data_IF_570549667329
#
_entry.id   IF_570549667329
#
_cell.length_a   1.000
_cell.length_b   1.000
_cell.length_c   1.000
_cell.angle_alpha   90.00
_cell.angle_beta   90.00
_cell.angle_gamma   90.00
#
_symmetry.space_group_name_H-M   'P 1'
#
loop_
_entity.id
_entity.type
_entity.pdbx_description
1 polymer ?
#
# COMPACT_ATOMS: atom_id res chain seq x y z
N UNK A 1 -2.71 -7.26 7.02
CA UNK A 1 -2.62 -6.61 6.39
C UNK A 1 -3.11 -4.64 6.96
N UNK A 2 -2.18 -3.95 7.32
CA UNK A 2 -2.41 -2.98 7.74
C UNK A 2 -2.37 -1.46 7.04
N UNK A 3 -3.43 -0.97 6.61
CA UNK A 3 -3.24 0.29 6.00
C UNK A 3 -3.70 1.45 7.03
N UNK A 4 -3.13 2.27 7.05
CA UNK A 4 -3.23 4.34 7.20
C UNK A 4 -3.16 5.39 6.85
N UNK A 5 -4.27 6.01 6.52
CA UNK A 5 -4.30 6.90 5.50
C UNK A 5 -4.03 7.90 5.95
N UNK A 6 -2.82 8.52 5.53
CA UNK A 6 -1.96 9.91 6.13
C UNK A 6 -2.83 10.82 5.65
N UNK A 7 -3.20 10.47 4.27
CA UNK A 7 -3.93 11.82 3.52
C UNK A 7 -5.01 11.52 2.61
N UNK A 8 -5.73 11.88 2.22
CA UNK A 8 -7.02 11.51 1.14
C UNK A 8 -7.99 12.36 0.06
N UNK A 9 -7.20 13.48 0.46
CA UNK A 9 -7.24 14.71 -0.47
C UNK A 9 -6.80 14.95 -1.71
N UNK A 10 -7.44 15.16 -2.64
CA UNK A 10 -6.89 15.43 -4.38
C UNK A 10 -6.44 16.78 -4.52
N UNK A 11 -5.50 16.73 -5.08
CA UNK A 11 -4.32 18.07 -5.55
C UNK A 11 -3.60 19.23 -4.51
N UNK A 12 -4.65 19.26 -3.98
CA UNK A 12 -4.25 20.30 -2.34
C UNK A 12 -4.83 19.75 -1.08
N UNK A 13 -4.59 20.05 -0.16
CA UNK A 13 -4.84 19.69 0.91
C UNK A 13 -6.21 20.86 1.64
N UNK A 14 -6.97 20.20 2.19
CA UNK A 14 -8.08 20.88 2.95
C UNK A 14 -7.77 20.84 4.98
N UNK A 15 -8.58 21.88 5.48
CA UNK A 15 -8.80 21.86 6.51
C UNK A 15 -8.91 20.29 7.30
N UNK A 16 -9.72 19.22 6.61
CA UNK A 16 -10.24 18.29 7.36
C UNK A 16 -9.30 16.81 6.57
N UNK A 17 -8.54 16.80 5.67
CA UNK A 17 -7.81 16.07 4.64
C UNK A 17 -6.44 17.01 4.41
N UNK A 18 -5.60 16.17 4.22
CA UNK A 18 -4.39 16.18 4.00
C UNK A 18 -4.05 15.73 2.41
N UNK A 19 -3.04 15.83 1.50
CA UNK A 19 -3.14 15.43 0.57
C UNK A 19 -2.39 13.73 0.46
N UNK A 20 -2.33 12.92 -0.88
CA UNK A 20 -2.22 11.43 -0.41
C UNK A 20 -0.96 11.03 -0.18
N UNK A 21 -1.35 10.14 0.64
CA UNK A 21 0.24 9.31 1.35
C UNK A 21 -0.95 8.40 2.09
N UNK A 22 -0.18 7.02 1.75
CA UNK A 22 -0.91 5.59 2.82
C UNK A 22 0.49 4.88 3.16
N UNK A 23 0.46 4.83 4.27
CA UNK A 23 1.20 3.51 5.25
C UNK A 23 0.60 2.42 5.50
N UNK A 24 1.16 1.10 4.79
CA UNK A 24 1.45 0.00 4.54
C UNK A 24 2.11 -0.51 5.53
N UNK A 25 1.23 -1.63 6.31
CA UNK A 25 2.68 -2.50 7.44
C UNK A 25 1.46 -4.30 7.67
N UNK A 26 2.64 -5.43 7.45
CA UNK A 26 2.20 -6.76 7.25
C UNK A 26 1.67 -6.33 9.40
N UNK A 27 0.66 -6.81 9.60
CA UNK A 27 -0.30 -6.49 10.99
C UNK A 27 0.22 -5.81 11.98
N UNK A 28 1.40 -6.16 13.07
CA UNK A 28 1.81 -5.24 14.23
C UNK A 28 3.56 -5.12 13.67
N UNK A 29 3.80 -5.24 12.56
CA UNK A 29 4.89 -5.07 12.21
C UNK A 29 5.50 -3.97 12.42
N UNK A 30 6.60 -3.53 13.08
CA UNK A 30 7.34 -1.88 13.45
C UNK A 30 7.46 -1.70 12.19
N UNK A 31 8.40 -2.57 11.33
CA UNK A 31 8.67 -1.96 9.60
C UNK A 31 7.31 -2.06 8.77
N UNK A 32 7.57 -1.02 8.28
CA UNK A 32 6.05 -0.31 7.65
C UNK A 32 6.80 0.38 6.32
N UNK A 33 5.54 0.66 5.18
CA UNK A 33 5.99 0.93 3.76
C UNK A 33 5.03 2.08 3.42
N UNK A 34 5.31 2.93 2.50
CA UNK A 34 4.78 4.06 2.28
C UNK A 34 4.26 3.95 0.72
N UNK A 35 3.07 4.39 0.11
CA UNK A 35 2.75 4.69 -0.46
C UNK A 35 1.91 6.14 -1.64
N UNK A 36 2.89 7.03 -2.09
CA UNK A 36 2.70 8.34 -2.15
C UNK A 36 3.46 9.30 -1.10
N UNK A 37 3.76 10.52 -0.99
CA UNK A 37 4.24 11.39 0.17
C UNK A 37 3.87 12.49 -0.60
N UNK A 38 2.24 12.52 -0.48
CA UNK A 38 2.15 14.37 -1.06
C UNK A 38 2.59 15.05 -0.10
N UNK A 39 2.61 16.44 -0.17
CA UNK A 39 3.34 17.86 1.16
C UNK A 39 2.87 17.79 2.19
N UNK A 40 3.01 17.60 3.74
CA UNK A 40 2.96 16.88 4.94
C UNK A 40 2.54 15.66 5.61
N UNK A 41 2.97 15.06 4.78
CA UNK A 41 3.17 13.64 4.91
C UNK A 41 3.78 13.04 6.66
N UNK A 42 4.93 14.08 6.42
CA UNK A 42 5.68 13.63 7.78
C UNK A 42 5.11 14.36 8.87
N UNK A 43 4.21 15.41 9.12
CA UNK A 43 3.44 16.08 10.02
C UNK A 43 2.41 15.23 10.24
N UNK A 44 1.48 14.50 9.31
CA UNK A 44 0.71 12.92 9.60
C UNK A 44 1.05 11.85 10.54
N UNK A 45 2.43 11.69 10.04
CA UNK A 45 3.59 10.75 11.03
C UNK A 45 3.43 11.28 12.42
N UNK A 46 3.15 12.18 12.58
CA UNK A 46 3.78 12.45 14.10
C UNK A 46 2.06 12.70 14.90
N UNK A 47 1.31 11.88 13.96
CA UNK A 47 -0.19 11.11 14.75
C UNK A 47 -0.50 10.03 14.92
N UNK A 48 0.29 9.13 14.35
CA UNK A 48 0.25 7.96 14.51
C UNK A 48 1.39 6.95 14.43
N UNK A 49 1.91 5.72 14.59
CA UNK A 49 2.50 4.63 15.45
C UNK A 49 3.47 4.54 14.58
N UNK A 50 3.77 5.27 13.26
CA UNK A 50 4.97 4.90 12.51
C UNK A 50 6.27 5.92 12.86
N UNK A 51 7.11 5.38 12.95
CA UNK A 51 8.36 5.96 12.54
C UNK A 51 9.35 5.95 11.61
N UNK A 52 9.91 7.15 10.77
CA UNK A 52 10.94 7.02 10.00
C UNK A 52 11.72 6.20 10.08
N UNK A 53 12.44 5.96 11.47
CA UNK A 53 13.50 4.99 11.13
C UNK A 53 13.11 3.72 11.38
N UNK A 54 12.13 2.95 11.11
CA UNK A 54 11.50 1.81 10.28
C UNK A 54 10.19 1.73 9.25
N UNK A 55 10.90 3.00 8.22
CA UNK A 55 10.34 3.02 6.95
C UNK A 55 11.49 2.09 5.72
N UNK A 56 10.58 1.08 5.44
CA UNK A 56 11.14 0.58 4.87
C UNK A 56 11.87 1.01 2.97
N UNK A 57 10.54 0.89 2.17
CA UNK A 57 10.37 1.27 0.66
C UNK A 57 9.34 2.16 0.78
N UNK A 58 9.55 3.25 -0.16
CA UNK A 58 8.29 4.20 -0.71
C UNK A 58 8.15 4.02 -1.70
N UNK A 59 6.74 3.71 -2.15
CA UNK A 59 6.62 3.64 -3.49
C UNK A 59 5.62 4.88 -3.73
N UNK A 60 6.00 5.49 -5.07
CA UNK A 60 5.06 7.03 -6.16
C UNK A 60 4.43 6.21 -7.39
N UNK A 61 3.47 6.45 -6.86
CA UNK A 61 2.40 6.27 -7.76
C UNK A 61 2.91 7.29 -9.31
N UNK A 62 2.79 8.36 -9.38
CA UNK A 62 3.72 9.17 -10.49
C UNK A 62 3.74 10.63 -10.08
N UNK A 63 4.14 11.34 -10.37
CA UNK A 63 5.00 12.52 -10.62
C UNK A 63 4.13 13.67 -9.98
N UNK A 64 2.98 13.80 -10.18
CA UNK A 64 2.28 15.32 -9.12
C UNK A 64 2.69 15.52 -7.96
N UNK A 65 2.57 16.63 -7.70
CA UNK A 65 3.38 17.27 -6.11
C UNK A 65 2.25 16.57 -4.94
N UNK A 66 1.33 16.84 -5.05
CA UNK A 66 0.48 16.04 -4.26
C UNK A 66 0.62 14.50 -3.80
N UNK A 67 1.34 13.89 -4.48
CA UNK A 67 1.93 12.46 -4.22
C UNK A 67 3.36 12.83 -3.97
N UNK A 68 4.28 13.29 -3.88
CA UNK A 68 5.69 13.68 -3.95
C UNK A 68 6.66 14.59 -3.36
N UNK A 69 5.30 15.83 -2.92
CA UNK A 69 6.42 17.02 -2.27
C UNK A 69 6.62 16.71 -1.16
N UNK A 70 6.22 15.95 -0.07
CA UNK A 70 6.97 15.48 1.12
C UNK A 70 8.15 14.83 1.05
N UNK A 71 8.33 14.12 -0.25
CA UNK A 71 9.90 13.61 -0.12
C UNK A 71 10.82 14.43 0.82
N UNK A 72 11.28 15.64 0.49
CA UNK A 72 12.33 16.31 0.76
C UNK A 72 12.43 16.39 2.10
N UNK A 73 11.61 16.82 2.38
CA UNK A 73 11.27 17.23 4.31
C UNK A 73 11.43 15.87 4.89
N UNK A 74 10.62 14.90 4.51
CA UNK A 74 10.20 13.53 5.33
C UNK A 74 12.03 13.21 5.25
N UNK A 75 12.56 13.26 4.34
CA UNK A 75 13.87 12.24 4.05
C UNK A 75 14.75 13.06 5.10
N UNK A 76 14.55 14.55 5.40
CA UNK A 76 15.27 15.72 5.96
C UNK A 76 15.26 15.03 7.57
N UNK A 77 14.23 14.78 7.49
CA UNK A 77 13.70 14.72 9.17
C UNK A 77 13.84 13.19 9.71
N UNK A 78 13.82 12.03 8.38
CA UNK A 78 14.39 10.60 9.25
C UNK A 78 15.99 10.96 8.93
N UNK A 79 16.91 11.84 8.29
CA UNK A 79 17.98 12.05 8.89
C UNK A 79 18.18 12.72 10.47
N UNK A 80 17.38 13.40 10.34
CA UNK A 80 17.38 14.76 11.91
C UNK A 80 17.42 13.62 12.81
N UNK A 81 16.22 12.57 12.84
CA UNK A 81 15.71 11.44 14.02
C UNK A 81 17.38 10.38 13.91
N UNK A 82 18.53 10.73 12.81
CA UNK A 82 19.43 9.76 13.29
C UNK A 82 18.97 8.69 12.35
N UNK A 83 18.07 8.13 11.28
CA UNK A 83 18.08 6.94 10.68
C UNK A 83 19.19 6.56 10.25
N UNK A 84 20.22 5.56 10.49
CA UNK A 84 21.30 4.81 9.20
C UNK A 84 20.51 3.67 8.63
N UNK A 85 19.34 3.58 7.99
CA UNK A 85 19.60 2.04 7.56
C UNK A 85 19.35 2.74 6.00
N UNK A 86 19.81 2.12 4.80
CA UNK A 86 18.86 2.45 3.32
C UNK A 86 17.89 2.82 3.49
N UNK A 87 17.42 4.02 2.68
CA UNK A 87 15.84 4.73 2.47
C UNK A 87 15.21 3.43 1.01
N UNK A 88 14.75 3.02 0.31
CA UNK A 88 14.33 2.50 -1.19
C UNK A 88 13.46 3.13 -1.43
N UNK A 89 13.74 4.19 -2.51
CA UNK A 89 12.35 4.82 -2.80
C UNK A 89 12.04 3.86 -4.48
N UNK A 90 10.75 3.45 -4.53
CA UNK A 90 10.57 2.95 -5.61
C UNK A 90 9.47 3.66 -6.53
N UNK A 91 10.18 4.75 -7.90
CA UNK A 91 9.19 5.72 -8.22
C UNK A 91 9.38 5.46 -9.88
N UNK A 92 8.47 6.07 -10.55
CA UNK A 92 8.52 6.66 -12.26
C UNK A 92 9.73 7.54 -12.28
N UNK A 93 10.23 8.09 -13.71
CA UNK A 93 11.06 9.21 -13.73
C UNK A 93 10.64 10.45 -13.06
N UNK A 94 12.14 11.24 -12.96
CA UNK A 94 11.59 12.56 -12.55
C UNK A 94 11.55 12.14 -10.84
N UNK A 95 11.15 11.46 -10.07
CA UNK A 95 11.20 11.48 -8.93
C UNK A 95 12.64 11.75 -8.23
N UNK A 96 13.25 10.53 -8.35
CA UNK A 96 14.95 11.20 -8.34
C UNK A 96 15.61 12.45 -8.30
N UNK A 97 15.29 13.16 -9.46
CA UNK A 97 15.99 14.24 -10.08
C UNK A 97 15.71 15.50 -9.30
N UNK A 98 14.29 15.38 -8.89
CA UNK A 98 13.43 16.32 -8.07
C UNK A 98 13.95 15.72 -6.44
N UNK A 99 13.90 15.03 -5.80
CA UNK A 99 14.44 14.70 -4.73
C UNK A 99 16.18 15.37 -4.71
N UNK A 100 16.59 14.93 -5.15
CA UNK A 100 18.03 15.29 -5.44
C UNK A 100 18.45 16.76 -5.30
N UNK A 101 17.86 16.97 -6.39
CA UNK A 101 17.89 18.90 -6.41
C UNK A 101 17.08 19.63 -5.48
N UNK A 102 16.15 19.24 -4.75
CA UNK A 102 15.63 19.61 -3.47
C UNK A 102 16.46 19.50 -2.26
N UNK A 103 17.12 18.75 -2.50
CA UNK A 103 17.87 17.97 -1.00
C UNK A 103 19.41 19.11 -1.45
N UNK A 104 19.78 19.16 -2.75
CA UNK A 104 21.24 19.69 -3.16
C UNK A 104 20.83 21.30 -2.88
N UNK A 105 19.90 21.82 -3.39
CA UNK A 105 19.82 23.32 -3.19
C UNK A 105 18.95 23.98 -1.75
N UNK A 106 18.79 22.81 -0.85
CA UNK A 106 18.66 23.34 0.39
C UNK A 106 19.74 22.95 1.25
N UNK A 107 20.82 22.76 0.81
CA UNK A 107 22.19 22.31 1.45
C UNK A 107 22.22 21.01 2.41
N UNK A 108 21.51 19.85 2.11
CA UNK A 108 21.11 18.99 2.27
C UNK A 108 22.11 17.75 1.61
N UNK A 109 23.29 18.12 2.36
CA UNK A 109 24.69 17.54 1.62
C UNK A 109 24.93 16.19 2.40
N UNK A 110 25.10 15.83 3.15
CA UNK A 110 25.26 14.33 3.78
C UNK A 110 23.85 13.92 4.63
N UNK A 111 23.44 12.54 3.91
CA UNK A 111 22.79 11.72 4.94
C UNK A 111 23.39 10.76 5.61
N UNK A 112 22.84 10.46 6.94
CA UNK A 112 23.39 9.05 7.44
C UNK A 112 23.37 7.68 6.90
N UNK A 113 22.26 7.58 6.13
CA UNK A 113 22.18 6.65 5.35
C UNK A 113 22.07 7.03 3.77
N UNK A 114 22.16 5.87 2.98
CA UNK A 114 21.33 5.93 1.87
C UNK A 114 20.21 5.73 1.25
N UNK A 115 20.06 6.64 -0.19
CA UNK A 115 18.86 6.54 -0.48
C UNK A 115 19.13 6.01 -2.15
N UNK A 116 18.29 4.53 -2.23
CA UNK A 116 17.91 4.01 -3.18
C UNK A 116 17.10 3.84 -4.07
N UNK A 117 17.30 4.46 -5.74
CA UNK A 117 16.27 4.71 -6.22
C UNK A 117 16.21 3.37 -7.16
N UNK A 118 14.59 3.25 -7.28
CA UNK A 118 14.28 2.37 -8.36
C UNK A 118 13.48 2.75 -9.51
N UNK A 119 13.56 2.41 -10.36
CA UNK A 119 12.34 3.27 -11.64
C UNK A 119 11.33 1.91 -11.83
N UNK A 120 10.22 2.24 -10.95
CA UNK A 120 9.00 1.76 -10.54
C UNK A 120 7.82 1.62 -12.11
N UNK A 121 8.22 2.48 -13.51
CA UNK A 121 7.69 2.53 -14.49
C UNK A 121 8.40 1.70 -15.53
N UNK A 122 9.16 1.10 -15.02
CA UNK A 122 10.09 0.09 -15.98
C UNK A 122 9.36 -1.38 -16.30
N UNK A 123 9.07 -1.88 -17.78
CA UNK A 123 8.71 -3.60 -17.68
C UNK A 123 9.21 -4.23 -16.95
N UNK A 124 8.35 -5.18 -15.77
CA UNK A 124 8.87 -6.15 -15.83
C UNK A 124 9.36 -5.49 -14.06
N UNK A 125 9.05 -4.83 -13.25
CA UNK A 125 9.15 -3.75 -11.93
C UNK A 125 8.61 -5.15 -11.12
N UNK A 126 9.55 -5.45 -10.65
CA UNK A 126 9.22 -6.40 -9.02
C UNK A 126 10.26 -5.98 -8.10
N UNK A 127 9.62 -5.41 -6.82
CA UNK A 127 9.97 -5.15 -5.42
C UNK A 127 9.96 -6.44 -4.74
N UNK A 128 11.00 -6.82 -4.01
CA UNK A 128 10.48 -8.21 -3.24
C UNK A 128 11.59 -7.65 -1.75
N UNK A 129 11.17 -7.97 -0.45
CA UNK A 129 11.71 -8.58 1.04
C UNK A 129 11.15 -9.28 1.49
N UNK A 130 11.37 -9.74 2.84
CA UNK A 130 10.95 -10.54 3.57
C UNK A 130 9.68 -11.07 4.30
N UNK A 131 9.21 -9.39 3.66
CA UNK A 131 7.76 -9.18 4.39
C UNK A 131 6.60 -9.06 2.88
N UNK A 132 6.77 -8.81 1.93
CA UNK A 132 6.10 -8.38 0.83
C UNK A 132 6.87 -8.93 -0.48
N UNK A 133 6.13 -9.01 -2.05
CA UNK A 133 6.87 -8.93 -2.89
C UNK A 133 5.56 -7.59 -3.78
N UNK A 134 6.09 -6.74 -4.34
CA UNK A 134 5.38 -5.51 -5.01
C UNK A 134 5.57 -5.59 -6.51
N UNK A 135 4.46 -5.61 -7.41
CA UNK A 135 4.43 -5.10 -9.07
C UNK A 135 3.85 -3.77 -9.30
N UNK A 136 4.16 -3.58 -10.49
CA UNK A 136 3.74 -1.94 -10.90
C UNK A 136 2.49 -2.45 -12.02
N UNK A 137 1.51 -1.90 -12.38
CA UNK A 137 0.30 -1.81 -13.09
C UNK A 137 0.67 -0.09 -13.78
N UNK A 138 0.39 -0.56 -15.17
CA UNK A 138 0.20 0.93 -15.67
C UNK A 138 -1.13 1.35 -15.89
N UNK A 139 -1.13 3.09 -15.63
CA UNK A 139 -2.66 3.41 -15.24
C UNK A 139 -2.79 4.25 -16.65
N UNK A 140 -3.96 5.20 -16.64
CA UNK A 140 -4.21 6.09 -17.93
C UNK A 140 -4.16 7.47 -16.63
N UNK A 141 -3.59 8.16 -16.77
CA UNK A 141 -3.17 9.52 -16.43
C UNK A 141 -2.79 10.70 -17.26
N UNK A 142 -2.56 12.23 -16.63
CA UNK A 142 -1.86 13.10 -17.45
C UNK A 142 -0.26 12.90 -17.78
N UNK A 143 0.26 12.49 -16.67
CA UNK A 143 1.46 11.55 -16.61
C UNK A 143 1.50 10.34 -16.50
N UNK A 144 2.49 9.34 -16.79
CA UNK A 144 2.79 7.60 -16.34
C UNK A 144 1.95 7.86 -14.57
N UNK A 145 1.50 6.69 -14.47
CA UNK A 145 0.49 6.41 -13.27
C UNK A 145 0.69 5.50 -13.13
N UNK A 146 0.61 4.64 -12.14
CA UNK A 146 1.06 3.27 -11.60
C UNK A 146 0.40 2.66 -10.30
N UNK A 147 -0.92 1.90 -10.32
CA UNK A 147 -1.00 0.95 -9.15
C UNK A 147 0.25 0.06 -8.69
N UNK A 148 0.31 -0.65 -7.43
CA UNK A 148 1.11 -1.07 -7.00
C UNK A 148 0.17 -2.30 -6.36
N UNK A 149 1.02 -3.65 -6.90
CA UNK A 149 0.49 -4.82 -6.09
C UNK A 149 1.02 -5.38 -5.11
N UNK A 150 0.55 -5.09 -3.92
CA UNK A 150 1.19 -6.33 -2.88
C UNK A 150 0.97 -6.97 -2.43
N UNK A 151 1.81 -8.00 -2.70
CA UNK A 151 1.58 -9.67 -2.07
C UNK A 151 2.23 -9.92 -0.67
N UNK A 152 1.61 -10.00 0.40
CA UNK A 152 1.79 -10.94 1.47
C UNK A 152 3.20 -11.76 1.55
N UNK A 153 4.37 -11.79 1.61
CA UNK A 153 5.11 -13.50 2.00
C UNK A 153 4.67 -14.08 3.39
N UNK A 154 4.47 -15.16 3.17
CA UNK A 154 3.85 -15.88 4.20
C UNK A 154 5.01 -17.10 4.43
N UNK A 155 5.04 -17.48 6.16
CA UNK A 155 6.00 -18.86 5.94
C UNK A 155 5.31 -19.53 6.83
N UNK A 156 5.55 -20.91 7.28
CA UNK A 156 5.05 -21.50 8.11
C UNK A 156 6.28 -21.96 9.04
N UNK A 157 5.75 -21.69 10.19
CA UNK A 157 6.95 -22.32 11.25
C UNK A 157 6.28 -23.13 12.23
N UNK A 158 4.81 -23.61 11.36
CA UNK A 158 3.78 -24.50 12.81
C UNK A 158 4.44 -25.97 12.32
N UNK A 159 4.96 -26.99 13.18
CA UNK A 159 5.16 -28.35 12.71
C UNK A 159 4.37 -29.26 12.55
N UNK A 160 4.06 -30.10 11.33
CA UNK A 160 3.41 -31.13 11.15
C UNK A 160 3.68 -32.49 12.35
N UNK A 161 3.20 -32.42 13.61
CA UNK A 161 3.27 -33.80 14.15
C UNK A 161 3.48 -34.84 13.77
N UNK A 162 2.42 -35.18 13.11
CA UNK A 162 2.01 -36.37 12.78
C UNK A 162 3.36 -37.09 11.70
N UNK A 163 3.43 -36.03 10.77
CA UNK A 163 5.04 -36.29 9.87
C UNK A 163 6.14 -36.32 10.37
N UNK A 164 6.48 -35.41 11.35
CA UNK A 164 7.62 -36.03 12.23
C UNK A 164 7.48 -36.98 12.60
N UNK A 165 6.70 -37.48 13.44
CA UNK A 165 6.67 -39.00 13.89
C UNK A 165 6.68 -39.70 12.92
N UNK A 166 5.96 -39.51 11.92
CA UNK A 166 6.19 -40.58 10.63
C UNK A 166 7.40 -40.64 10.47
N UNK A 167 8.21 -39.98 10.37
CA UNK A 167 9.27 -40.02 9.44
C UNK A 167 10.39 -40.24 10.94
N UNK A 168 9.84 -40.46 12.43
CA UNK A 168 11.34 -40.87 12.78
C UNK A 168 11.70 -39.77 13.77
N UNK A 169 11.48 -37.91 13.21
CA UNK A 169 12.39 -37.29 13.65
C UNK A 169 11.69 -37.51 15.29
N UNK A 170 13.51 -37.53 16.10
CA UNK A 170 13.33 -37.65 17.83
C UNK A 170 12.82 -35.94 18.18
N UNK A 171 11.90 -36.05 19.14
CA UNK A 171 11.63 -34.19 19.46
C UNK A 171 13.06 -34.04 20.44
N UNK A 172 12.82 -32.84 20.42
CA UNK A 172 13.91 -32.17 21.24
C UNK A 172 14.77 -31.15 19.55
N UNK A 173 15.94 -30.66 20.44
CA UNK A 173 16.50 -29.68 19.19
C UNK A 173 16.51 -29.94 17.97
N UNK A 174 15.92 -30.57 17.05
CA UNK A 174 16.13 -31.23 15.42
C UNK A 174 14.72 -30.53 14.96
N UNK A 175 13.32 -30.94 15.81
CA UNK A 175 12.57 -30.51 15.85
C UNK A 175 12.44 -28.27 15.83
N UNK A 176 13.32 -27.96 16.79
CA UNK A 176 13.78 -26.40 16.62
C UNK A 176 14.39 -25.85 15.37
N UNK A 177 15.26 -26.90 14.92
CA UNK A 177 16.22 -26.77 13.49
C UNK A 177 15.02 -26.39 12.73
N UNK A 178 14.13 -27.36 12.17
CA UNK A 178 13.20 -27.88 10.91
C UNK A 178 12.45 -26.53 11.38
N UNK A 179 12.01 -26.24 12.73
CA UNK A 179 11.02 -25.21 12.64
C UNK A 179 11.50 -23.70 12.10
N UNK A 180 13.12 -23.37 12.08
CA UNK A 180 13.90 -22.22 11.77
C UNK A 180 13.97 -22.48 10.28
N UNK A 181 13.47 -23.66 9.75
CA UNK A 181 13.82 -23.59 8.24
C UNK A 181 15.06 -24.05 7.76
N UNK A 182 15.83 -25.20 8.83
CA UNK A 182 17.28 -25.60 9.03
C UNK A 182 16.91 -26.60 8.52
N UNK A 183 17.37 -27.59 7.27
CA UNK A 183 17.61 -29.11 7.13
C UNK A 183 18.37 -29.49 8.14
N UNK A 184 17.45 -31.28 8.66
CA UNK A 184 18.40 -31.70 9.38
C UNK A 184 18.83 -32.97 9.06
N UNK A 185 19.82 -33.73 9.76
CA UNK A 185 20.28 -35.57 9.60
C UNK A 185 20.04 -36.19 10.82
N UNK A 186 19.77 -36.93 10.52
CA UNK A 186 19.00 -38.23 11.72
C UNK A 186 20.23 -39.08 12.06
N UNK A 187 20.07 -39.96 13.11
CA UNK A 187 21.01 -40.76 13.40
C UNK A 187 21.33 -42.02 12.42
N UNK A 188 20.32 -42.24 11.36
CA UNK A 188 20.45 -42.81 10.24
C UNK A 188 20.89 -42.21 9.19
N UNK A 189 21.43 -41.28 9.11
CA UNK A 189 22.03 -40.45 7.76
C UNK A 189 21.07 -40.45 6.84
N UNK A 190 19.20 -40.29 7.38
CA UNK A 190 18.54 -39.58 6.27
C UNK A 190 18.47 -37.98 6.56
N UNK A 191 18.43 -37.36 5.62
CA UNK A 191 18.14 -35.78 5.82
C UNK A 191 16.81 -35.59 5.89
N UNK A 192 16.37 -34.66 6.70
CA UNK A 192 15.21 -34.16 6.50
C UNK A 192 14.90 -32.61 6.63
N UNK A 193 13.83 -32.47 5.32
CA UNK A 193 13.61 -30.84 5.27
C UNK A 193 12.80 -30.27 5.36
N UNK A 194 12.95 -29.06 5.77
CA UNK A 194 11.66 -28.39 6.53
C UNK A 194 10.04 -28.63 5.87
N UNK A 195 10.13 -28.24 4.43
CA UNK A 195 8.74 -28.58 3.83
C UNK A 195 8.17 -29.59 3.79
N UNK A 196 9.29 -30.79 4.48
CA UNK A 196 8.55 -32.37 4.55
C UNK A 196 7.68 -32.47 5.94
N UNK A 197 7.89 -31.48 6.87
CA UNK A 197 7.72 -31.61 8.12
C UNK A 197 6.87 -29.88 8.89
N UNK A 198 6.73 -29.18 7.62
CA UNK A 198 5.97 -27.83 8.33
C UNK A 198 4.60 -28.00 7.68
N UNK A 199 3.66 -27.15 8.44
CA UNK A 199 2.66 -27.15 7.75
C UNK A 199 2.26 -26.35 6.75
N UNK A 200 1.92 -26.51 5.78
CA UNK A 200 1.76 -25.54 4.68
C UNK A 200 1.81 -23.61 5.34
N UNK A 201 2.57 -22.63 4.22
CA UNK A 201 1.81 -21.52 5.08
C UNK A 201 0.99 -20.91 5.03
N UNK A 202 -0.02 -19.90 5.55
CA UNK A 202 -0.88 -19.02 5.29
C UNK A 202 -1.17 -18.74 4.05
N UNK A 203 -2.34 -18.43 3.17
CA UNK A 203 -2.59 -17.58 2.49
C UNK A 203 -1.95 -16.23 2.35
N UNK A 204 -1.34 -15.83 1.39
CA UNK A 204 -0.80 -14.75 1.53
C UNK A 204 -2.01 -13.71 0.93
N UNK A 205 -2.43 -12.71 1.62
CA UNK A 205 -3.08 -11.27 1.62
C UNK A 205 -2.94 -10.25 0.51
N UNK A 206 -3.53 -10.19 -0.60
CA UNK A 206 -3.18 -9.34 -1.32
C UNK A 206 -3.74 -7.85 -2.03
N UNK A 207 -3.36 -6.78 -1.85
CA UNK A 207 -4.33 -5.50 -2.23
C UNK A 207 -3.32 -4.83 -3.18
N UNK A 208 -4.07 -4.00 -3.38
CA UNK A 208 -4.15 -3.16 -4.97
C UNK A 208 -4.02 -1.70 -4.40
N UNK A 209 -3.08 -0.91 -4.64
CA UNK A 209 -2.79 0.40 -4.60
C UNK A 209 -3.16 1.18 -5.56
N UNK A 210 -4.32 1.86 -6.03
CA UNK A 210 -4.01 2.62 -7.43
C UNK A 210 -3.71 3.87 -7.30
N UNK A 211 -3.01 4.03 -8.19
CA UNK A 211 -2.69 6.02 -8.49
C UNK A 211 -3.48 6.39 -9.50
N UNK A 212 -3.71 8.02 -9.69
CA UNK A 212 -5.15 8.76 -10.02
C UNK A 212 -4.58 8.13 -11.66
N UNK A 213 -5.84 7.79 -11.73
CA UNK A 213 -6.35 7.18 -13.23
C UNK A 213 -7.67 7.69 -13.49
N UNK A 214 -8.10 7.80 -15.20
CA UNK A 214 -9.34 7.62 -15.42
C UNK A 214 -9.97 6.88 -16.63
N UNK A 215 -9.17 5.29 -15.76
CA UNK A 215 -9.78 4.03 -16.76
C UNK A 215 -9.25 3.01 -15.08
N UNK A 216 -10.17 2.50 -14.56
CA UNK A 216 -10.19 1.72 -13.62
C UNK A 216 -10.11 0.35 -14.29
N UNK A 217 -10.55 0.31 -15.64
CA UNK A 217 -10.62 -1.21 -16.14
C UNK A 217 -9.52 -1.91 -16.59
N UNK A 218 -8.41 -1.30 -16.35
CA UNK A 218 -7.24 -1.58 -16.32
C UNK A 218 -6.39 -1.99 -15.08
N UNK A 219 -7.24 -2.15 -14.58
CA UNK A 219 -7.00 -2.82 -13.51
C UNK A 219 -7.34 -4.52 -13.32
N UNK A 220 -8.56 -4.84 -13.97
CA UNK A 220 -9.12 -5.68 -13.81
C UNK A 220 -8.24 -7.09 -13.97
N UNK A 221 -7.10 -7.15 -14.44
CA UNK A 221 -6.36 -8.25 -14.51
C UNK A 221 -5.44 -8.45 -13.32
N UNK A 222 -4.82 -7.25 -13.06
CA UNK A 222 -4.14 -7.06 -11.68
C UNK A 222 -4.99 -7.64 -10.54
N UNK A 223 -5.89 -6.94 -10.73
CA UNK A 223 -7.36 -7.56 -9.55
C UNK A 223 -7.68 -9.47 -8.87
N UNK A 224 -7.45 -9.84 -9.92
CA UNK A 224 -7.76 -11.38 -9.26
C UNK A 224 -6.61 -11.73 -8.39
N UNK A 225 -7.70 -12.44 -7.87
CA UNK A 225 -7.10 -13.13 -6.42
C UNK A 225 -6.99 -11.89 -5.24
N UNK A 226 -7.08 -10.83 -6.11
CA UNK A 226 -7.13 -9.65 -4.78
C UNK A 226 -7.80 -9.72 -3.59
N UNK A 227 -7.38 -9.48 -2.62
CA UNK A 227 -8.72 -9.10 -1.52
C UNK A 227 -9.14 -7.50 -1.05
N UNK A 228 -8.02 -6.12 -1.44
CA UNK A 228 -8.30 -5.32 -1.62
C UNK A 228 -8.11 -4.44 -2.40
N UNK A 229 -8.80 -3.90 -2.90
CA UNK A 229 -8.68 -2.25 -3.67
C UNK A 229 -9.00 -1.11 -3.30
N UNK A 230 -7.59 -0.17 -3.36
CA UNK A 230 -7.59 0.99 -2.76
C UNK A 230 -7.72 1.84 -4.06
N UNK A 231 -8.48 2.94 -4.00
CA UNK A 231 -8.72 3.59 -5.65
C UNK A 231 -9.10 4.88 -5.01
N UNK A 232 -8.81 6.30 -5.97
CA UNK A 232 -9.06 7.53 -6.12
C UNK A 232 -10.63 7.18 -6.50
N UNK A 233 -11.71 8.01 -6.22
CA UNK A 233 -12.78 8.36 -6.36
C UNK A 233 -12.83 10.07 -6.22
N UNK A 234 -12.48 10.63 -6.91
CA UNK A 234 -12.24 12.04 -7.09
C UNK A 234 -13.34 13.12 -6.80
N UNK A 235 -14.05 12.48 -7.82
CA UNK A 235 -15.78 12.91 -8.09
C UNK A 235 -16.81 11.70 -8.40
N UNK A 236 -18.32 12.70 -7.95
CA UNK A 236 -19.01 11.40 -8.28
C UNK A 236 -19.46 11.64 -10.08
N UNK A 237 -20.21 10.76 -10.33
CA UNK A 237 -20.53 11.19 -12.02
C UNK A 237 -20.76 11.59 -12.43
N UNK A 238 -22.00 12.68 -11.90
CA UNK A 238 -22.68 13.83 -12.25
C UNK A 238 -21.73 15.04 -12.25
N UNK A 239 -20.99 14.69 -11.72
CA UNK A 239 -19.65 16.24 -11.26
C UNK A 239 -18.33 16.19 -12.22
N UNK A 240 -18.36 14.71 -12.61
CA UNK A 240 -16.82 14.25 -13.33
C UNK A 240 -17.63 14.90 -14.47
N UNK A 241 -18.91 14.64 -14.81
CA UNK A 241 -19.40 14.85 -16.60
C UNK A 241 -19.74 16.48 -16.84
N UNK A 242 -19.31 17.22 -15.65
CA UNK A 242 -19.74 18.88 -15.39
C UNK A 242 -18.12 19.10 -15.74
N UNK A 243 -17.10 18.67 -14.86
CA UNK A 243 -15.76 18.87 -14.82
C UNK A 243 -15.42 18.60 -16.65
N UNK A 244 -15.66 17.77 -16.71
CA UNK A 244 -15.05 16.96 -18.13
C UNK A 244 -13.67 16.16 -18.27
N UNK A 245 -12.92 15.80 -19.27
CA UNK A 245 -12.09 14.50 -18.66
C UNK A 245 -10.68 15.33 -18.65
N UNK A 246 -10.42 16.54 -18.40
CA UNK A 246 -9.29 17.04 -18.78
C UNK A 246 -8.45 16.85 -17.63
N UNK A 247 -9.09 16.36 -16.41
CA UNK A 247 -8.32 15.82 -15.23
C UNK A 247 -7.93 14.40 -14.89
N UNK A 248 -8.66 13.70 -16.18
CA UNK A 248 -8.16 12.49 -16.26
C UNK A 248 -8.04 11.83 -14.71
N UNK A 249 -9.50 11.85 -14.12
CA UNK A 249 -9.59 11.11 -13.09
C UNK A 249 -10.81 10.14 -13.00
N UNK A 250 -11.17 9.20 -12.06
CA UNK A 250 -12.01 8.64 -12.27
C UNK A 250 -13.50 9.06 -11.12
N UNK A 251 -15.09 8.64 -11.68
CA UNK A 251 -15.80 8.74 -10.77
C UNK A 251 -16.17 7.31 -9.50
N UNK A 252 -16.98 7.68 -9.11
CA UNK A 252 -17.29 6.72 -7.88
C UNK A 252 -18.16 5.77 -9.22
N UNK A 253 -18.36 5.70 -9.55
CA UNK A 253 -19.02 5.04 -10.44
C UNK A 253 -18.52 3.98 -11.44
N UNK A 254 -17.99 4.60 -11.80
CA UNK A 254 -16.43 3.87 -12.85
C UNK A 254 -15.38 2.82 -11.79
N UNK A 255 -15.04 3.31 -10.99
CA UNK A 255 -14.06 2.51 -9.82
C UNK A 255 -14.87 1.40 -9.81
N UNK A 256 -16.17 1.53 -9.09
CA UNK A 256 -16.97 0.48 -8.37
C UNK A 256 -17.54 -0.61 -9.66
N UNK A 257 -17.60 -0.10 -10.66
CA UNK A 257 -18.07 -1.00 -12.04
C UNK A 257 -16.99 -2.05 -12.22
N UNK A 258 -15.73 -0.82 -12.11
CA UNK A 258 -14.44 -2.12 -12.22
C UNK A 258 -14.39 -3.10 -11.02
N UNK A 259 -14.26 -2.70 -10.16
CA UNK A 259 -14.53 -3.67 -8.44
C UNK A 259 -15.13 -4.86 -9.07
N UNK A 260 -16.57 -4.60 -9.41
CA UNK A 260 -17.49 -5.44 -9.30
C UNK A 260 -16.78 -6.48 -10.51
N UNK A 261 -16.31 -5.92 -11.54
CA UNK A 261 -16.23 -6.39 -12.68
C UNK A 261 -14.82 -7.62 -12.55
N UNK A 262 -13.67 -7.14 -11.94
CA UNK A 262 -13.05 -7.83 -11.13
C UNK A 262 -13.13 -8.90 -9.91
N UNK A 263 -14.26 -8.91 -9.54
CA UNK A 263 -14.79 -9.32 -8.09
C UNK A 263 -13.88 -9.18 -6.77
N UNK A 264 -12.98 -8.41 -6.90
CA UNK A 264 -12.01 -7.63 -5.52
C UNK A 264 -13.71 -7.41 -4.54
N UNK A 265 -13.31 -8.54 -3.37
CA UNK A 265 -14.57 -8.62 -2.13
C UNK A 265 -14.31 -7.11 -1.55
N UNK A 266 -13.21 -6.18 -1.06
CA UNK A 266 -13.37 -5.00 -1.00
C UNK A 266 -12.77 -3.81 -1.48
N UNK A 267 -13.25 -2.85 -1.66
CA UNK A 267 -12.95 -1.29 -2.14
C UNK A 267 -12.75 -0.55 -1.02
N UNK A 268 -11.59 0.75 -1.40
CA UNK A 268 -11.43 1.83 -0.47
C UNK A 268 -11.28 2.54 -1.11
N UNK A 269 -12.55 3.57 -1.21
CA UNK A 269 -12.28 4.69 -1.95
C UNK A 269 -11.49 6.14 -1.14
N UNK A 270 -10.48 6.88 -1.79
CA UNK A 270 -9.86 7.75 -1.42
C UNK A 270 -9.35 8.57 -2.35
N UNK A 271 -8.52 9.90 -2.43
CA UNK A 271 -8.39 10.97 -3.16
C UNK A 271 -9.64 12.03 -3.59
N UNK A 272 -9.78 12.41 -2.56
CA UNK A 272 -11.35 13.15 -2.84
C UNK A 272 -10.94 14.40 -3.04
N UNK A 273 -11.93 15.29 -4.20
CA UNK A 273 -11.55 16.81 -4.05
C UNK A 273 -11.91 17.60 -3.01
N UNK A 274 -11.59 18.63 -2.83
CA UNK A 274 -12.33 19.56 -1.92
C UNK A 274 -13.18 20.00 -2.05
N UNK A 275 -14.37 19.70 -2.84
CA UNK A 275 -15.37 19.70 -2.77
C UNK A 275 -16.61 19.28 -1.89
N UNK A 276 -16.19 17.98 -1.63
CA UNK A 276 -16.63 17.23 -0.44
C UNK A 276 -16.67 17.05 0.75
N UNK A 277 -17.48 17.54 1.76
CA UNK A 277 -17.32 18.18 2.95
C UNK A 277 -18.21 17.00 3.84
N UNK A 278 -17.53 16.84 5.26
CA UNK A 278 -18.10 15.66 5.63
C UNK A 278 -19.87 16.82 6.60
N UNK A 279 -20.31 17.06 6.11
CA UNK A 279 -21.54 17.45 6.23
C UNK A 279 -22.59 16.85 5.49
N UNK A 280 -24.02 16.55 6.19
CA UNK A 280 -25.27 16.18 5.86
C UNK A 280 -25.74 17.88 4.97
N UNK A 281 -25.47 18.81 5.93
CA UNK A 281 -25.54 19.57 4.83
C UNK A 281 -25.11 20.10 3.60
N UNK A 282 -23.93 20.07 3.84
CA UNK A 282 -23.59 20.11 2.57
C UNK A 282 -24.34 19.50 0.71
N UNK A 283 -25.85 19.35 1.35
CA UNK A 283 -26.09 18.33 0.15
C UNK A 283 -25.65 17.47 -1.06
N UNK A 284 -25.13 17.53 -2.26
CA UNK A 284 -24.73 17.03 -3.53
C UNK A 284 -23.41 16.91 -3.27
N UNK A 285 -22.84 18.07 -2.16
CA UNK A 285 -21.57 17.82 -2.09
C UNK A 285 -20.93 17.44 -0.84
N UNK A 286 -22.12 16.44 -0.24
CA UNK A 286 -21.50 15.59 1.13
C UNK A 286 -20.63 14.55 1.01
N UNK A 287 -19.49 14.31 0.93
CA UNK A 287 -19.11 13.21 0.57
C UNK A 287 -19.60 11.75 0.76
N UNK A 288 -20.99 11.52 1.19
CA UNK A 288 -21.46 10.42 1.53
C UNK A 288 -21.87 10.00 0.20
N UNK A 289 -22.24 10.92 -0.93
CA UNK A 289 -22.86 11.06 -2.32
C UNK A 289 -21.73 9.69 -3.60
N UNK A 290 -20.62 9.53 -2.57
CA UNK A 290 -19.79 8.89 -3.46
C UNK A 290 -19.80 7.53 -2.62
N UNK A 291 -20.26 6.95 -2.16
CA UNK A 291 -20.45 6.06 -1.07
C UNK A 291 -21.68 5.60 -2.03
N UNK A 292 -22.56 6.35 -1.56
CA UNK A 292 -24.03 6.25 -2.83
C UNK A 292 -24.11 5.67 -3.78
N UNK A 293 -23.42 5.87 -4.50
CA UNK A 293 -22.92 5.96 -5.93
C UNK A 293 -22.26 4.86 -6.22
N UNK A 294 -21.65 4.57 -5.45
CA UNK A 294 -20.47 3.23 -5.46
C UNK A 294 -21.06 1.76 -5.11
N UNK A 295 -22.13 2.15 -4.05
CA UNK A 295 -23.16 1.44 -3.69
C UNK A 295 -24.44 0.40 -4.31
N UNK A 296 -24.19 1.39 -5.64
CA UNK A 296 -25.56 1.45 -6.65
C UNK A 296 -24.73 0.32 -7.72
N UNK A 297 -23.33 0.21 -7.76
CA UNK A 297 -22.44 -0.47 -9.01
C UNK A 297 -22.02 -1.62 -8.46
N UNK A 298 -21.82 -1.40 -7.18
CA UNK A 298 -20.62 -2.69 -6.29
C UNK A 298 -21.24 -3.51 -5.22
N UNK A 299 -21.12 -4.77 -5.68
CA UNK A 299 -21.62 -5.56 -4.33
C UNK A 299 -21.03 -5.67 -3.06
N UNK A 300 -19.84 -5.90 -3.10
CA UNK A 300 -18.74 -5.79 -1.46
C UNK A 300 -18.35 -4.94 -1.15
N UNK A 301 -17.62 -5.18 -0.15
CA UNK A 301 -17.55 -4.56 1.38
C UNK A 301 -16.77 -2.53 0.49
N UNK A 302 -17.37 -1.62 0.78
CA UNK A 302 -17.07 -0.48 0.68
C UNK A 302 -16.39 0.60 1.91
N UNK A 303 -15.57 0.81 1.51
CA UNK A 303 -15.33 1.68 2.88
C UNK A 303 -15.11 3.17 1.90
N UNK A 304 -15.03 4.71 2.95
CA UNK A 304 -14.78 5.74 2.76
C UNK A 304 -13.26 5.70 3.60
N UNK A 305 -12.02 6.36 2.63
CA UNK A 305 -10.82 6.67 3.32
C UNK A 305 -11.21 7.84 4.20
N UNK A 306 -10.57 7.90 5.47
CA UNK A 306 -10.19 9.31 6.01
C UNK A 306 -8.80 9.54 6.35
N UNK A 307 -8.42 10.77 6.82
CA UNK A 307 -7.16 11.00 7.25
C UNK A 307 -7.08 10.08 8.96
N UNK A 308 -5.56 9.64 8.88
CA UNK A 308 -5.99 8.54 9.94
C UNK A 308 -6.35 7.50 10.33
N UNK A 309 -7.48 7.05 9.22
CA UNK A 309 -8.13 6.25 9.97
C UNK A 309 -7.59 5.06 9.04
N UNK A 310 -7.76 3.61 10.41
CA UNK A 310 -6.78 2.31 10.29
C UNK A 310 -7.72 1.14 10.17
N UNK A 311 -7.56 0.53 8.35
CA UNK A 311 -7.98 0.01 7.99
C UNK A 311 -7.00 -1.87 7.76
N UNK A 312 -7.95 -2.69 8.46
CA UNK A 312 -6.92 -4.10 8.41
C UNK A 312 -7.90 -4.89 7.13
N UNK A 313 -7.18 -5.88 6.42
CA UNK A 313 -7.30 -6.81 5.82
C UNK A 313 -6.66 -8.27 6.58
N UNK A 314 -7.72 -8.96 6.86
CA UNK A 314 -7.30 -9.92 7.93
C UNK A 314 -7.06 -11.08 7.13
N UNK A 315 -6.79 -12.34 7.55
CA UNK A 315 -6.42 -13.94 6.94
C UNK A 315 -7.86 -14.50 6.19
N UNK A 316 -8.61 -13.77 6.76
CA UNK A 316 -9.49 -14.70 6.35
C UNK A 316 -10.39 -13.58 5.51
N UNK A 317 -9.41 -12.71 4.68
CA UNK A 317 -10.12 -11.86 3.24
C UNK A 317 -11.22 -10.56 4.21
N UNK A 318 -11.43 -10.65 4.92
CA UNK A 318 -12.52 -9.85 5.25
C UNK A 318 -11.64 -8.18 6.28
N UNK A 319 -12.50 -7.35 5.51
CA UNK A 319 -11.84 -5.87 5.80
C UNK A 319 -12.26 -5.22 6.69
N UNK A 320 -11.56 -4.81 8.18
CA UNK A 320 -11.81 -4.19 9.08
C UNK A 320 -11.33 -2.74 9.35
N UNK A 321 -12.09 -2.10 10.01
CA UNK A 321 -11.88 -0.60 10.62
C UNK A 321 -11.60 -0.80 11.86
N UNK A 322 -9.85 -0.65 12.35
CA UNK A 322 -9.38 -0.18 13.51
C UNK A 322 -9.43 0.70 14.26
N UNK A 323 -10.25 0.92 15.60
CA UNK A 323 -10.50 2.11 16.63
C UNK A 323 -8.64 2.75 16.37
N UNK A 324 -8.61 3.75 16.07
CA UNK A 324 -7.03 4.28 16.51
C UNK A 324 -6.29 4.46 17.78
#
# INVERSE_FOLDING_TARGET
MRLTFLGTSAGMPTTERNVTALALAIDDARQWYLVDCGEGTQHQLLRCRYTLNNLKTIFITHVHGDHMYGLPGLITSASMQGRQAPLTICAPDGVQQFVEAALHYSDVTQLPFSIEFTRSDRPGFNYQDNQISVTSHELSHRVPSFAYRFVETTFSTQLNIAQLNTLGVPRGELWGLLQKGLSVELEDGRKIHPEQVLQPPPESRIAIIAGDNDKPELLIEALKGAHLLVHEATLTDSALQKAGPVWMHSSARMVAEAAETSGVPNLILTHFSGRYQHSPSAGPNCIDALTAEAKSFYSGSIGLASDLSIWEVRRSGQLMVLKA
#
